data_IF_500293017805
#
_entry.id   IF_500293017805
#
_cell.length_a   1.000
_cell.length_b   1.000
_cell.length_c   1.000
_cell.angle_alpha   90.00
_cell.angle_beta   90.00
_cell.angle_gamma   90.00
#
_symmetry.space_group_name_H-M   'P 1'
#
loop_
_entity.id
_entity.type
_entity.pdbx_description
1 polymer ?
#
# COMPACT_ATOMS: atom_id res chain seq x y z
N UNK A 1 -12.76 -15.85 10.73
CA UNK A 1 -11.47 -14.77 10.56
C UNK A 1 -11.69 -13.58 9.17
N UNK A 2 -11.85 -12.63 9.55
CA UNK A 2 -12.70 -11.22 9.15
C UNK A 2 -11.83 -10.87 8.16
N UNK A 3 -12.41 -11.06 7.08
CA UNK A 3 -12.04 -10.42 5.64
C UNK A 3 -11.39 -8.72 5.59
N UNK A 4 -11.43 -8.31 6.65
CA UNK A 4 -10.00 -7.00 6.30
C UNK A 4 -8.72 -7.19 7.04
N UNK A 5 -8.87 -7.95 7.56
CA UNK A 5 -7.08 -8.85 8.01
C UNK A 5 -6.40 -9.09 6.55
N UNK A 6 -7.01 -9.56 5.39
CA UNK A 6 -6.39 -9.93 4.15
C UNK A 6 -5.78 -8.74 3.70
N UNK A 7 -6.62 -7.48 3.67
CA UNK A 7 -6.79 -6.14 2.79
C UNK A 7 -5.13 -5.72 3.59
N UNK A 8 -5.01 -5.58 4.89
CA UNK A 8 -4.12 -4.86 5.33
C UNK A 8 -2.50 -5.59 5.55
N UNK A 9 -3.17 -6.63 5.32
CA UNK A 9 -1.79 -7.65 4.98
C UNK A 9 -1.74 -7.61 3.73
N UNK A 10 -2.25 -7.45 2.82
CA UNK A 10 -2.12 -6.63 0.77
C UNK A 10 -1.13 -5.48 1.32
N UNK A 11 -1.84 -4.63 1.97
CA UNK A 11 -0.90 -2.89 1.80
C UNK A 11 0.37 -3.24 2.54
N UNK A 12 0.49 -3.82 3.09
CA UNK A 12 2.04 -4.10 4.17
C UNK A 12 3.05 -4.47 3.11
N UNK A 13 2.74 -5.85 2.36
CA UNK A 13 3.24 -6.29 1.14
C UNK A 13 3.68 -5.71 0.06
N UNK A 14 2.42 -4.45 -0.49
CA UNK A 14 2.60 -3.86 -1.37
C UNK A 14 3.77 -2.65 -1.12
N UNK A 15 3.69 -2.09 0.57
CA UNK A 15 4.22 -1.44 0.87
C UNK A 15 6.19 -1.22 0.69
N UNK A 16 6.41 -3.09 1.20
CA UNK A 16 7.18 -3.73 1.27
C UNK A 16 7.97 -3.48 0.32
N UNK A 17 7.34 -3.63 -0.87
CA UNK A 17 7.68 -4.13 -2.66
C UNK A 17 8.38 -2.56 -2.94
N UNK A 18 6.73 -1.52 -3.14
CA UNK A 18 7.59 -0.28 -3.39
C UNK A 18 8.60 0.53 -2.88
N UNK A 19 8.67 -0.11 -1.41
CA UNK A 19 10.56 0.22 -1.00
C UNK A 19 11.49 -0.32 -1.16
N UNK A 20 11.73 -1.63 -1.98
CA UNK A 20 12.53 -2.07 -2.26
C UNK A 20 12.85 -1.65 -3.66
N UNK A 21 11.70 -0.98 -4.26
CA UNK A 21 12.07 -0.49 -5.42
C UNK A 21 12.43 1.22 -5.47
N UNK A 22 12.72 1.86 -4.02
CA UNK A 22 13.16 2.61 -4.16
C UNK A 22 12.85 4.09 -3.36
N UNK A 23 11.13 4.05 -2.95
CA UNK A 23 10.34 4.72 -2.22
C UNK A 23 10.38 4.46 -0.66
N UNK A 24 10.11 5.73 0.01
CA UNK A 24 10.54 6.26 0.43
C UNK A 24 9.52 5.12 1.91
N UNK A 25 10.44 4.53 2.97
CA UNK A 25 9.68 3.57 4.09
C UNK A 25 8.78 4.45 4.99
N UNK A 26 9.55 5.71 5.27
CA UNK A 26 8.68 6.30 6.34
C UNK A 26 7.12 7.10 6.07
N UNK A 27 7.26 7.35 4.96
CA UNK A 27 6.18 7.87 4.13
C UNK A 27 5.08 6.62 4.12
N UNK A 28 5.86 5.52 3.50
CA UNK A 28 4.32 4.02 3.07
C UNK A 28 4.23 4.01 4.44
N UNK A 29 4.98 3.46 5.76
CA UNK A 29 4.47 3.14 7.13
C UNK A 29 3.58 3.94 7.75
N UNK A 30 3.13 5.14 7.36
CA UNK A 30 2.12 6.07 7.65
C UNK A 30 0.86 5.68 7.43
N UNK A 31 1.12 5.13 6.00
CA UNK A 31 -0.21 4.76 5.61
C UNK A 31 -0.72 3.07 6.13
N UNK A 32 -0.17 2.49 6.40
CA UNK A 32 -0.39 1.22 7.11
C UNK A 32 -0.95 1.50 8.97
N UNK A 33 -0.57 2.56 9.42
CA UNK A 33 -1.47 3.25 10.50
C UNK A 33 -2.43 3.47 9.86
N UNK A 34 -2.52 4.69 9.25
CA UNK A 34 -4.27 5.10 8.71
C UNK A 34 -5.09 4.30 7.99
N UNK A 35 -4.40 3.24 7.39
CA UNK A 35 -5.51 1.97 7.14
C UNK A 35 -7.16 1.83 7.68
N UNK A 36 -6.60 1.99 8.85
CA UNK A 36 -7.89 1.42 9.92
C UNK A 36 -9.18 2.84 10.31
N UNK A 37 -8.14 3.18 9.97
CA UNK A 37 -9.04 5.21 10.13
C UNK A 37 -9.70 5.50 8.53
N UNK A 38 -9.51 4.98 7.52
CA UNK A 38 -10.00 5.09 6.50
C UNK A 38 -10.74 4.37 6.13
N UNK A 39 -11.85 5.47 5.57
CA UNK A 39 -13.63 4.42 4.99
C UNK A 39 -12.96 3.10 3.93
N UNK A 40 -14.13 2.92 3.56
CA UNK A 40 -13.55 1.48 2.62
C UNK A 40 -13.35 1.73 0.98
N UNK A 41 -14.09 2.78 0.72
CA UNK A 41 -13.41 3.70 -0.61
C UNK A 41 -11.97 4.23 -0.52
N UNK A 42 -11.90 4.92 0.38
CA UNK A 42 -10.58 5.53 0.84
C UNK A 42 -9.16 4.32 0.51
N UNK A 43 -9.55 3.31 1.27
CA UNK A 43 -8.48 2.12 1.04
C UNK A 43 -8.91 1.34 0.17
N UNK A 44 -9.40 1.46 -0.68
CA UNK A 44 -9.46 0.35 -1.85
C UNK A 44 -8.23 1.56 -3.25
N UNK A 45 -8.71 3.17 -2.75
CA UNK A 45 -7.99 4.25 -3.54
C UNK A 45 -6.60 4.27 -2.98
N UNK A 46 -6.17 3.71 -2.14
CA UNK A 46 -5.13 3.95 -1.20
C UNK A 46 -4.52 2.60 -2.48
N UNK A 47 -5.31 1.51 -1.66
CA UNK A 47 -4.62 0.47 -2.49
C UNK A 47 -4.29 0.43 -3.88
N UNK A 48 -4.96 1.14 -4.80
CA UNK A 48 -5.24 1.18 -6.49
C UNK A 48 -3.58 2.15 -6.72
N UNK A 49 -3.75 3.32 -6.14
CA UNK A 49 -2.59 3.85 -6.37
C UNK A 49 -1.44 3.46 -6.01
N UNK A 50 -1.45 2.94 -4.84
CA UNK A 50 -0.07 2.23 -4.70
C UNK A 50 0.91 1.02 -5.71
N UNK A 51 -0.70 0.10 -5.52
CA UNK A 51 -0.28 -0.83 -6.93
C UNK A 51 0.11 0.14 -8.40
N UNK A 52 -0.35 0.97 -8.97
CA UNK A 52 -0.16 1.98 -10.23
C UNK A 52 1.41 2.09 -10.35
N UNK A 53 1.71 2.90 -8.81
CA UNK A 53 2.87 3.68 -8.68
C UNK A 53 3.96 2.37 -8.60
N UNK A 54 4.11 1.05 -7.80
CA UNK A 54 5.06 -0.12 -7.84
C UNK A 54 4.61 -0.66 -9.45
N UNK A 55 4.27 -0.45 -10.27
CA UNK A 55 3.96 -0.71 -11.97
C UNK A 55 4.29 0.10 -12.45
N UNK A 56 4.49 1.30 -12.37
CA UNK A 56 5.12 2.47 -12.74
C UNK A 56 6.59 2.60 -12.53
N UNK A 57 6.94 2.36 -11.00
CA UNK A 57 8.31 2.03 -10.93
C UNK A 57 9.08 0.96 -11.77
N UNK A 58 8.10 -0.48 -11.44
CA UNK A 58 8.94 -1.95 -12.02
C UNK A 58 9.41 -1.58 -13.58
N UNK A 59 8.70 -0.11 -14.30
CA UNK A 59 8.64 0.02 -15.79
C UNK A 59 10.18 0.56 -16.14
N UNK A 60 10.49 1.35 -14.90
CA UNK A 60 11.55 1.82 -15.07
C UNK A 60 13.02 1.78 -14.91
N UNK A 61 12.82 0.57 -14.16
CA UNK A 61 13.55 -0.39 -13.69
C UNK A 61 14.41 -1.22 -14.57
#
# INVERSE_FOLDING_TARGET
>A
MTINNTKKEYLEKLIADLVKNGEDKEELSMWVDLYDLLSPEEREALVHNLEKELGDLQKLN
#
